data_IF_086604816738
#
_entry.id   IF_086604816738
#
_cell.length_a   1.000
_cell.length_b   1.000
_cell.length_c   1.000
_cell.angle_alpha   90.00
_cell.angle_beta   90.00
_cell.angle_gamma   90.00
#
_symmetry.space_group_name_H-M   'P 1'
#
loop_
_entity.id
_entity.type
_entity.pdbx_description
1 polymer ?
#
# COMPACT_ATOMS: atom_id res chain seq x y z
N UNK A 1 22.77 -27.64 32.07
CA UNK A 1 21.79 -27.20 31.35
C UNK A 1 20.96 -28.38 30.55
N UNK A 2 20.37 -28.61 30.80
CA UNK A 2 19.08 -29.62 30.31
C UNK A 2 18.71 -29.62 28.60
N UNK A 3 19.40 -30.00 27.32
CA UNK A 3 19.22 -30.02 25.87
C UNK A 3 17.30 -29.78 25.87
N UNK A 4 16.10 -30.19 26.52
CA UNK A 4 14.86 -29.59 27.06
C UNK A 4 15.15 -27.68 27.30
N UNK A 5 16.31 -27.39 28.68
CA UNK A 5 15.94 -26.30 28.75
C UNK A 5 16.43 -25.05 28.08
N UNK A 6 17.57 -25.37 27.22
CA UNK A 6 18.59 -24.82 25.97
C UNK A 6 17.08 -24.44 25.07
N UNK A 7 16.31 -25.43 24.78
CA UNK A 7 14.75 -25.72 23.72
C UNK A 7 14.15 -24.28 23.73
N UNK A 8 13.66 -24.55 25.36
CA UNK A 8 12.61 -23.72 26.01
C UNK A 8 13.19 -22.27 25.85
N UNK A 9 13.97 -21.93 26.33
CA UNK A 9 15.21 -20.65 26.23
C UNK A 9 14.96 -20.11 24.90
N UNK A 10 15.32 -20.59 23.77
CA UNK A 10 15.76 -20.41 22.40
C UNK A 10 13.95 -20.15 22.02
N UNK A 11 13.08 -20.63 22.55
CA UNK A 11 11.70 -20.53 21.94
C UNK A 11 11.00 -19.10 22.82
N UNK A 12 11.32 -19.21 23.85
CA UNK A 12 11.07 -17.89 24.43
C UNK A 12 11.43 -16.48 24.13
N UNK A 13 12.74 -16.62 23.76
CA UNK A 13 13.57 -15.51 22.92
C UNK A 13 13.14 -15.49 21.79
N UNK A 14 12.61 -16.49 21.08
CA UNK A 14 11.91 -16.36 19.55
C UNK A 14 10.53 -15.63 20.01
N UNK A 15 9.70 -15.97 20.81
CA UNK A 15 8.19 -15.11 21.04
C UNK A 15 8.77 -13.63 21.63
N UNK A 16 9.68 -13.08 22.48
CA UNK A 16 9.83 -12.03 22.74
C UNK A 16 9.99 -11.24 21.56
N UNK A 17 11.16 -11.55 20.94
CA UNK A 17 11.64 -11.02 19.62
C UNK A 17 10.43 -10.51 18.78
N UNK A 18 10.02 -11.89 18.30
CA UNK A 18 8.52 -11.58 17.78
C UNK A 18 6.97 -10.94 18.31
N UNK A 19 7.16 -10.92 19.12
CA UNK A 19 5.71 -9.96 20.18
C UNK A 19 6.55 -8.37 20.11
N UNK A 20 8.14 -8.39 20.62
CA UNK A 20 8.53 -7.06 20.16
C UNK A 20 8.36 -6.39 18.79
N UNK A 21 8.75 -7.08 17.54
CA UNK A 21 8.60 -6.87 16.79
C UNK A 21 6.96 -6.17 16.09
N UNK A 22 6.47 -6.96 16.96
CA UNK A 22 4.64 -6.61 16.70
C UNK A 22 4.15 -5.63 17.10
N UNK A 23 4.69 -5.36 17.97
CA UNK A 23 4.57 -3.79 19.39
C UNK A 23 4.70 -3.05 18.97
N UNK A 24 5.98 -2.76 18.00
CA UNK A 24 7.04 -1.81 17.37
C UNK A 24 6.24 -1.55 16.48
N UNK A 25 6.08 -2.20 15.38
CA UNK A 25 5.52 -1.97 13.98
C UNK A 25 4.12 -1.20 13.97
N UNK A 26 3.32 -1.66 15.19
CA UNK A 26 1.55 -1.01 15.56
C UNK A 26 1.70 0.16 15.93
N UNK A 27 3.12 0.53 16.78
CA UNK A 27 2.99 2.01 17.39
C UNK A 27 3.77 3.15 16.59
N UNK A 28 4.36 1.83 15.63
CA UNK A 28 5.54 2.96 14.49
C UNK A 28 5.38 2.51 13.10
N UNK A 29 4.35 1.98 12.52
CA UNK A 29 4.29 1.24 11.23
C UNK A 29 5.79 1.90 10.28
N UNK A 30 6.18 1.02 9.50
CA UNK A 30 7.33 1.45 8.16
C UNK A 30 6.65 1.73 7.20
N UNK A 31 6.49 3.07 7.20
CA UNK A 31 5.69 4.40 5.92
C UNK A 31 6.77 4.46 4.48
N UNK A 32 5.86 3.64 3.74
CA UNK A 32 6.33 4.16 2.29
C UNK A 32 5.72 5.85 1.52
N UNK A 33 5.81 6.43 1.24
CA UNK A 33 5.39 8.32 0.86
C UNK A 33 5.67 8.20 -0.82
N UNK A 34 4.85 8.75 -1.50
CA UNK A 34 4.82 9.51 -2.52
C UNK A 34 3.90 10.34 -2.75
N UNK A 35 4.39 11.71 -3.08
CA UNK A 35 2.97 12.75 -3.47
C UNK A 35 3.62 13.33 -4.86
N UNK A 36 2.50 13.75 -5.64
CA UNK A 36 2.61 14.53 -6.85
C UNK A 36 1.81 15.60 -6.68
N UNK A 37 2.12 16.95 -7.53
CA UNK A 37 1.30 17.91 -7.38
C UNK A 37 0.67 17.81 -9.24
N UNK A 38 -0.93 18.08 -9.01
CA UNK A 38 -1.65 17.76 -10.17
C UNK A 38 -2.27 18.87 -10.81
N UNK A 39 -2.52 19.38 -11.94
CA UNK A 39 -3.20 20.59 -12.60
C UNK A 39 -4.33 20.26 -12.73
N UNK A 40 -5.28 19.28 -11.71
CA UNK A 40 -6.65 19.43 -11.84
C UNK A 40 -7.44 19.25 -10.64
N UNK A 41 -8.99 19.58 -11.00
CA UNK A 41 -9.40 19.27 -9.83
C UNK A 41 -9.71 18.26 -8.93
N UNK A 42 -9.99 17.92 -7.98
CA UNK A 42 -10.12 16.74 -7.25
C UNK A 42 -10.83 15.19 -7.70
N UNK A 43 -11.98 16.18 -8.29
CA UNK A 43 -12.87 15.35 -8.97
C UNK A 43 -12.30 14.38 -10.62
N UNK A 44 -11.38 15.41 -11.05
CA UNK A 44 -11.08 15.15 -12.42
C UNK A 44 -9.49 13.64 -11.85
N UNK A 45 -9.30 13.94 -10.86
CA UNK A 45 -8.20 12.79 -10.12
C UNK A 45 -8.87 11.83 -9.80
N UNK A 46 -10.26 11.91 -8.96
CA UNK A 46 -10.86 10.77 -8.51
C UNK A 46 -11.50 9.93 -9.67
N UNK A 47 -11.73 10.42 -10.56
CA UNK A 47 -12.10 9.61 -11.82
C UNK A 47 -11.28 8.93 -11.97
N UNK A 48 -10.13 9.40 -12.21
CA UNK A 48 -9.22 8.35 -13.01
C UNK A 48 -8.83 7.19 -11.94
N UNK A 49 -8.64 7.37 -10.95
CA UNK A 49 -8.23 6.60 -9.62
C UNK A 49 -8.70 5.83 -9.26
N UNK A 50 -10.40 6.14 -9.24
CA UNK A 50 -11.46 5.02 -9.13
C UNK A 50 -12.04 4.51 -9.91
N UNK A 51 -11.50 4.37 -11.33
CA UNK A 51 -11.89 3.86 -12.19
C UNK A 51 -10.60 2.74 -12.77
N UNK A 52 -10.57 1.42 -11.59
CA UNK A 52 -9.68 0.38 -11.70
C UNK A 52 -9.71 -0.51 -12.44
N UNK A 53 -10.86 -0.61 -13.38
CA UNK A 53 -10.88 -1.46 -14.86
C UNK A 53 -9.97 -0.68 -15.15
N UNK A 54 -10.03 0.65 -15.90
CA UNK A 54 -8.95 1.25 -16.83
C UNK A 54 -7.70 1.00 -16.32
N UNK A 55 -7.20 0.66 -15.16
CA UNK A 55 -5.46 0.26 -14.83
C UNK A 55 -4.96 -0.24 -15.80
N UNK A 56 -5.24 -1.49 -16.46
CA UNK A 56 -4.38 -1.82 -17.44
C UNK A 56 -3.62 -0.95 -18.33
N UNK A 57 -4.29 0.08 -18.87
CA UNK A 57 -4.14 1.16 -20.15
C UNK A 57 -3.18 1.62 -19.50
N UNK A 58 -2.94 2.53 -17.90
CA UNK A 58 -1.97 3.05 -17.49
C UNK A 58 -0.87 2.73 -16.33
N UNK A 59 -1.65 2.36 -15.60
CA UNK A 59 -1.23 2.32 -14.23
C UNK A 59 0.13 0.90 -14.45
N UNK A 60 1.54 1.46 -14.20
CA UNK A 60 2.62 0.49 -14.04
C UNK A 60 2.97 -0.31 -12.97
N UNK A 61 2.12 0.22 -11.83
CA UNK A 61 2.34 -0.82 -10.50
C UNK A 61 1.06 -1.68 -10.40
N UNK A 62 -0.16 -1.06 -10.46
CA UNK A 62 -1.28 -2.31 -9.85
C UNK A 62 -1.66 -2.30 -11.57
N UNK A 63 -1.28 -3.21 -12.29
CA UNK A 63 -1.33 -3.67 -13.74
C UNK A 63 -2.87 -3.67 -13.76
N UNK A 64 -3.02 -4.84 -12.95
CA UNK A 64 -4.92 -4.96 -12.94
C UNK A 64 -5.77 -4.92 -11.83
N UNK A 65 -6.99 -4.55 -11.70
CA UNK A 65 -7.71 -4.15 -9.69
C UNK A 65 -8.96 -4.97 -10.55
N UNK A 66 -9.56 -5.52 -10.11
CA UNK A 66 -10.58 -6.54 -10.20
C UNK A 66 -11.83 -6.15 -8.68
N UNK A 67 -12.81 -6.19 -8.96
CA UNK A 67 -13.87 -6.13 -7.82
C UNK A 67 -14.93 -4.92 -7.29
N UNK A 68 -15.27 -4.49 -6.80
CA UNK A 68 -16.58 -3.48 -6.65
C UNK A 68 -15.28 -2.45 -5.59
N UNK A 69 -15.73 -1.16 -6.21
CA UNK A 69 -14.71 -0.51 -5.19
C UNK A 69 -15.79 0.32 -4.06
N UNK A 70 -15.99 -0.49 -3.20
CA UNK A 70 -17.14 -0.42 -1.82
C UNK A 70 -16.59 -0.82 -0.66
N UNK A 71 -16.28 0.06 0.16
CA UNK A 71 -16.07 0.08 1.68
C UNK A 71 -16.56 -2.12 1.62
N UNK A 72 -15.48 -2.55 2.49
CA UNK A 72 -15.91 -3.78 2.97
C UNK A 72 -15.57 -4.90 1.87
N UNK A 73 -15.33 -4.93 0.80
CA UNK A 73 -15.61 -5.68 -0.72
C UNK A 73 -14.14 -5.84 -0.74
N UNK A 74 -13.49 -6.87 -1.06
CA UNK A 74 -12.12 -7.63 -1.42
C UNK A 74 -11.71 -6.84 -3.02
N UNK A 75 -10.79 -6.36 -2.95
CA UNK A 75 -10.24 -6.25 -4.63
C UNK A 75 -9.37 -7.41 -5.19
N UNK A 76 -9.10 -7.75 -6.42
CA UNK A 76 -8.17 -8.63 -6.94
C UNK A 76 -7.04 -7.69 -7.68
N UNK A 77 -5.88 -7.44 -7.23
CA UNK A 77 -4.64 -6.60 -7.68
C UNK A 77 -3.83 -7.06 -7.91
N UNK A 78 -3.41 -7.21 -9.30
CA UNK A 78 -2.15 -7.83 -9.59
C UNK A 78 -1.07 -6.75 -9.86
N UNK A 79 -0.22 -6.69 -8.64
CA UNK A 79 1.11 -5.86 -8.28
C UNK A 79 2.04 -6.15 -9.57
N UNK A 80 2.76 -5.08 -10.65
CA UNK A 80 4.02 -5.49 -10.90
C UNK A 80 5.25 -4.81 -10.46
N UNK A 81 6.29 -5.27 -10.28
CA UNK A 81 7.24 -4.82 -9.81
C UNK A 81 8.62 -5.60 -10.40
N UNK A 82 10.01 -5.55 -9.93
CA UNK A 82 11.32 -5.70 -10.55
C UNK A 82 11.48 -7.43 -10.36
N UNK A 83 10.69 -7.64 -9.40
CA UNK A 83 10.70 -9.67 -9.43
C UNK A 83 9.61 -10.09 -10.44
N UNK A 84 8.48 -9.42 -11.18
CA UNK A 84 7.46 -9.64 -11.85
C UNK A 84 6.47 -9.43 -10.99
N UNK A 85 4.95 -10.26 -11.53
CA UNK A 85 3.93 -9.68 -10.96
C UNK A 85 3.30 -10.85 -9.95
N UNK A 86 2.79 -10.10 -9.39
CA UNK A 86 1.89 -10.91 -7.88
C UNK A 86 0.30 -10.54 -7.21
N UNK A 87 -0.10 -10.98 -7.14
CA UNK A 87 -1.37 -10.73 -6.84
C UNK A 87 -1.87 -10.49 -5.40
N UNK A 88 -2.71 -10.13 -5.04
CA UNK A 88 -3.21 -8.89 -3.82
C UNK A 88 -4.89 -9.38 -3.89
N UNK A 89 -4.67 -9.31 -2.54
CA UNK A 89 -6.49 -9.89 -2.55
C UNK A 89 -7.10 -8.54 -0.83
N UNK A 90 -6.54 -7.00 -1.41
CA UNK A 90 -7.09 -6.17 0.12
C UNK A 90 -8.11 -6.19 -0.24
N UNK A 91 -8.69 -5.81 1.18
CA UNK A 91 -10.10 -5.26 1.64
C UNK A 91 -10.24 -3.79 1.86
N UNK A 92 -11.21 -3.41 0.86
CA UNK A 92 -11.54 -2.04 0.91
C UNK A 92 -11.78 -1.28 2.19
N UNK A 93 -11.31 -0.20 2.94
CA UNK A 93 -11.41 0.46 3.68
C UNK A 93 -12.29 1.98 4.21
N UNK A 94 -11.95 2.73 2.59
CA UNK A 94 -12.90 3.94 2.27
C UNK A 94 -12.82 4.17 1.33
N UNK A 95 -14.05 4.82 0.63
CA UNK A 95 -14.40 5.38 -0.87
C UNK A 95 -14.89 6.52 -0.32
N UNK A 96 -14.34 7.93 -0.59
CA UNK A 96 -14.49 8.72 -0.23
C UNK A 96 -14.37 9.69 -1.55
N UNK A 97 -14.98 9.50 -2.51
CA UNK A 97 -15.15 10.50 -4.08
C UNK A 97 -14.38 11.94 -3.61
N UNK A 98 -13.37 12.40 -4.51
CA UNK A 98 -12.02 13.37 -4.47
C UNK A 98 -11.67 13.74 -3.30
N UNK A 99 -11.23 12.82 -2.62
CA UNK A 99 -10.74 12.87 -1.20
C UNK A 99 -9.81 11.91 -0.77
N UNK A 100 -10.40 10.56 -0.51
CA UNK A 100 -9.84 9.31 -0.32
C UNK A 100 -10.11 8.15 -0.76
N UNK A 101 -8.96 7.20 -0.78
CA UNK A 101 -9.35 5.77 -1.28
C UNK A 101 -8.55 4.95 0.02
N UNK A 102 -9.05 4.22 0.50
CA UNK A 102 -8.20 3.36 1.37
C UNK A 102 -8.33 1.98 1.05
N UNK A 103 -7.22 0.62 1.28
CA UNK A 103 -7.30 -0.47 1.63
C UNK A 103 -6.44 -1.20 1.92
N UNK A 104 -6.38 -2.58 3.18
CA UNK A 104 -5.69 -3.76 3.26
C UNK A 104 -5.62 -4.20 2.78
N UNK A 105 -4.16 -4.45 1.91
CA UNK A 105 -3.94 -5.90 2.07
C UNK A 105 -2.95 -6.20 3.19
N UNK A 106 -3.08 -7.84 3.26
CA UNK A 106 -2.35 -9.21 4.40
C UNK A 106 -1.77 -10.14 3.27
N UNK A 107 -0.47 -10.64 3.78
CA UNK A 107 -0.19 -11.94 3.48
C UNK A 107 0.57 -12.54 4.74
N UNK A 108 -0.83 -13.36 4.39
CA UNK A 108 -0.64 -14.54 5.55
C UNK A 108 -1.92 -13.92 6.29
N UNK A 109 -1.92 -14.66 7.78
CA UNK A 109 -2.65 -14.44 8.63
C UNK A 109 -2.22 -12.87 9.20
N UNK A 110 -3.14 -12.03 10.16
CA UNK A 110 -3.08 -10.68 10.32
C UNK A 110 -2.17 -10.62 11.34
N UNK A 111 -1.09 -9.63 10.97
CA UNK A 111 -0.15 -9.39 12.08
C UNK A 111 1.48 -9.89 11.58
N UNK A 112 1.19 -10.93 10.63
CA UNK A 112 2.72 -11.06 9.95
C UNK A 112 2.78 -9.98 9.13
N UNK A 113 2.15 -10.05 8.06
CA UNK A 113 2.63 -8.59 7.32
C UNK A 113 1.01 -8.02 6.29
N UNK A 114 0.66 -6.84 7.27
CA UNK A 114 -0.13 -5.88 6.47
C UNK A 114 0.19 -4.78 6.07
N UNK A 115 -0.57 -4.33 5.03
CA UNK A 115 0.27 -2.84 4.56
C UNK A 115 -1.13 -2.26 4.39
N UNK A 116 -1.51 -0.77 5.05
CA UNK A 116 -3.23 -0.33 4.82
C UNK A 116 -2.60 0.66 3.49
N UNK A 117 -2.98 0.62 2.50
CA UNK A 117 -2.45 1.54 1.35
C UNK A 117 -3.73 2.34 1.08
N UNK A 118 -2.99 4.19 1.32
CA UNK A 118 -3.99 5.39 1.45
C UNK A 118 -3.50 6.03 -0.41
N UNK A 119 -4.81 6.60 -0.17
CA UNK A 119 -4.55 7.74 -1.62
C UNK A 119 -5.12 8.88 -1.17
N UNK A 120 -4.64 9.84 -0.84
CA UNK A 120 -5.29 11.08 -0.42
C UNK A 120 -5.40 12.11 -1.70
N UNK A 121 -6.10 12.94 -1.76
CA UNK A 121 -6.35 13.97 -2.92
C UNK A 121 -6.34 15.35 -1.93
N UNK A 122 -5.78 15.91 -1.87
CA UNK A 122 -5.75 17.50 -1.54
C UNK A 122 -6.07 18.36 -2.35
N UNK A 123 -6.79 19.03 -2.22
CA UNK A 123 -7.05 20.97 -2.88
C UNK A 123 -5.91 21.65 -2.32
N UNK A 124 -4.78 22.27 -3.22
CA UNK A 124 -3.44 22.99 -2.47
C UNK A 124 -3.63 24.38 -3.02
N UNK A 125 -4.79 24.43 -4.39
CA UNK A 125 -4.89 25.93 -4.76
C UNK A 125 -5.92 25.36 -6.10
N UNK A 126 -6.93 26.30 -6.48
CA UNK A 126 -8.02 26.23 -7.21
C UNK A 126 -7.87 25.79 -8.66
N UNK A 127 -8.16 24.35 -8.73
CA UNK A 127 -7.22 23.74 -10.28
C UNK A 127 -5.73 23.03 -9.96
N UNK A 128 -5.35 23.14 -8.60
CA UNK A 128 -4.05 22.00 -8.46
C UNK A 128 -4.65 21.52 -7.25
N UNK A 129 -4.07 20.18 -7.43
CA UNK A 129 -4.16 19.03 -6.24
C UNK A 129 -2.60 18.57 -6.01
N UNK A 130 -2.52 18.11 -4.57
CA UNK A 130 -1.83 17.07 -4.25
C UNK A 130 -2.19 15.61 -3.65
N UNK A 131 -1.89 14.98 -4.98
CA UNK A 131 -2.03 13.70 -4.64
C UNK A 131 -0.85 12.99 -3.54
N UNK A 132 -1.19 12.24 -2.80
CA UNK A 132 -0.43 11.56 -1.85
C UNK A 132 -0.28 10.32 -1.89
N UNK A 133 0.24 9.32 -2.17
CA UNK A 133 -0.05 7.66 -2.31
C UNK A 133 1.20 7.16 -0.30
N UNK A 134 0.45 6.94 -0.15
CA UNK A 134 1.26 6.50 1.62
C UNK A 134 0.80 4.86 1.75
N UNK A 135 1.97 3.92 2.04
CA UNK A 135 1.47 2.68 2.55
C UNK A 135 2.16 2.35 3.96
N UNK A 136 1.09 2.11 4.94
CA UNK A 136 1.41 1.73 6.32
C UNK A 136 1.87 0.20 6.70
N UNK A 137 3.01 0.00 7.05
CA UNK A 137 3.20 -1.64 6.91
C UNK A 137 3.51 -1.77 8.29
N UNK A 138 2.63 -2.92 8.83
CA UNK A 138 2.72 -3.37 10.51
C UNK A 138 2.81 -5.00 10.20
N UNK A 139 2.96 -5.62 11.13
CA UNK A 139 2.95 -7.43 11.43
C UNK A 139 4.60 -7.16 11.53
N UNK A 140 5.07 -8.63 12.11
CA UNK A 140 6.04 -9.32 12.36
C UNK A 140 7.71 -9.30 11.90
N UNK A 141 7.08 -9.53 10.36
CA UNK A 141 8.11 -9.63 9.49
C UNK A 141 8.50 -8.45 8.49
N UNK A 142 7.64 -7.39 8.97
CA UNK A 142 8.28 -6.07 8.40
C UNK A 142 9.62 -5.59 8.40
N UNK A 143 10.15 -6.08 9.30
CA UNK A 143 11.59 -5.79 9.97
C UNK A 143 12.44 -6.22 8.81
N UNK A 144 12.07 -7.15 8.40
CA UNK A 144 13.17 -8.37 7.47
C UNK A 144 12.62 -7.57 6.03
N UNK A 145 11.74 -7.18 5.73
CA UNK A 145 11.62 -6.31 4.45
C UNK A 145 11.69 -5.00 4.13
N UNK A 146 11.74 -4.34 5.02
CA UNK A 146 11.94 -2.68 4.90
C UNK A 146 12.81 -2.03 3.85
N UNK A 147 14.61 -2.78 3.88
CA UNK A 147 14.63 -2.65 2.81
C UNK A 147 14.39 -2.82 1.33
N UNK A 148 14.00 -4.26 0.93
CA UNK A 148 13.02 -4.28 -0.02
C UNK A 148 12.15 -3.65 -0.38
N UNK A 149 11.23 -3.25 0.79
CA UNK A 149 10.08 -1.89 0.61
C UNK A 149 10.43 -0.72 -0.19
N UNK A 150 11.58 -0.65 0.62
CA UNK A 150 12.07 0.94 0.39
C UNK A 150 12.49 1.14 -0.99
N UNK A 151 12.91 0.12 -1.66
CA UNK A 151 13.83 0.00 -3.23
C UNK A 151 13.50 -0.50 -4.21
N UNK A 152 12.24 -1.44 -3.99
CA UNK A 152 11.46 -1.76 -5.14
C UNK A 152 10.08 -1.10 -5.08
N UNK A 153 9.27 -1.02 -3.92
CA UNK A 153 8.02 -0.52 -3.87
C UNK A 153 7.94 1.02 -4.24
N UNK A 154 8.93 1.99 -3.50
CA UNK A 154 8.70 3.01 -3.12
C UNK A 154 8.78 3.32 -4.71
N UNK A 155 9.75 3.33 -5.50
CA UNK A 155 9.79 3.76 -6.55
C UNK A 155 8.61 3.40 -7.91
N UNK A 156 8.00 2.38 -7.48
CA UNK A 156 6.51 2.20 -8.01
C UNK A 156 5.25 3.10 -7.97
N UNK A 157 5.47 3.43 -6.63
CA UNK A 157 4.45 4.55 -6.13
C UNK A 157 4.75 5.73 -6.63
N UNK A 158 5.59 6.36 -6.70
CA UNK A 158 5.92 7.56 -8.16
C UNK A 158 5.92 7.44 -9.47
N UNK A 159 6.34 6.11 -9.86
CA UNK A 159 5.65 5.40 -11.00
C UNK A 159 4.42 5.71 -11.40
N UNK A 160 3.34 5.11 -10.58
CA UNK A 160 2.06 5.56 -10.96
C UNK A 160 1.66 6.59 -10.70
N UNK A 161 1.63 7.08 -9.67
CA UNK A 161 1.51 8.82 -9.52
C UNK A 161 1.55 9.46 -10.34
N UNK A 162 2.88 9.64 -11.14
CA UNK A 162 3.11 10.06 -12.64
C UNK A 162 2.32 10.06 -13.54
N UNK A 163 1.76 8.52 -13.99
CA UNK A 163 1.31 7.76 -15.08
C UNK A 163 -0.15 8.31 -14.59
N UNK A 164 -0.84 8.64 -13.18
CA UNK A 164 -2.00 9.15 -12.95
C UNK A 164 -2.44 10.30 -13.76
N UNK A 165 -1.08 11.47 -13.29
CA UNK A 165 -1.02 12.48 -13.51
C UNK A 165 -1.08 13.04 -14.82
N UNK A 166 0.00 12.25 -15.96
CA UNK A 166 0.06 12.50 -17.11
C UNK A 166 -1.70 11.57 -17.69
N UNK A 167 -2.00 10.86 -17.24
CA UNK A 167 -3.75 10.73 -17.27
C UNK A 167 -4.88 11.31 -17.64
N UNK A 168 -4.70 12.37 -16.35
CA UNK A 168 -5.41 13.64 -15.32
C UNK A 168 -5.76 14.39 -16.65
N UNK A 169 -4.00 14.83 -16.98
CA UNK A 169 -3.75 16.13 -17.88
C UNK A 169 -3.94 15.90 -19.20
N UNK A 170 -4.65 14.50 -19.83
CA UNK A 170 -4.77 14.41 -21.22
C UNK A 170 -3.16 14.02 -22.00
N UNK A 171 -2.71 13.72 -21.57
CA UNK A 171 -0.83 13.46 -22.24
C UNK A 171 -1.72 11.70 -22.94
#
# INVERSE_FOLDING_TARGET
>A
MTMRTRLLAVLAALVAILTGCAVYTNVSPYTLEASIQIQATPQQVWAVLADTADYPAWNPFIVTSRGPLRVGATLTNVMHDASGNTTFTPTVLVVEPGRELRWIGRVGPGGIFDGEHTFTITQVRPGVVLLTQREDFTGVAVPFYAHWLRADTLPMFGAMNAALAHRVTGG
#
